data_IF_199724537287
#
_entry.id   IF_199724537287
#
_cell.length_a   1.000
_cell.length_b   1.000
_cell.length_c   1.000
_cell.angle_alpha   90.00
_cell.angle_beta   90.00
_cell.angle_gamma   90.00
#
_symmetry.space_group_name_H-M   'P 1'
#
loop_
_entity.id
_entity.type
_entity.pdbx_description
1 polymer ?
#
# COMPACT_ATOMS: atom_id res chain seq x y z
N UNK A 1 61.66 -30.36 -6.39
CA UNK A 1 60.74 -29.73 -6.06
C UNK A 1 60.22 -28.43 -6.72
N UNK A 2 59.09 -28.31 -7.23
CA UNK A 2 58.70 -27.35 -7.76
C UNK A 2 57.21 -27.59 -7.54
N UNK A 3 56.21 -27.22 -6.73
CA UNK A 3 54.53 -27.02 -6.28
C UNK A 3 54.17 -25.89 -7.16
N UNK A 4 53.50 -25.66 -8.23
CA UNK A 4 52.82 -24.32 -8.64
C UNK A 4 51.53 -24.48 -7.29
N UNK A 5 50.87 -23.77 -6.60
CA UNK A 5 49.78 -23.42 -6.04
C UNK A 5 49.25 -22.65 -7.39
N UNK A 6 47.88 -23.56 -7.50
CA UNK A 6 46.72 -22.73 -8.28
C UNK A 6 45.73 -21.81 -7.45
N UNK A 7 45.75 -20.73 -7.45
CA UNK A 7 44.73 -19.50 -6.42
C UNK A 7 43.53 -19.79 -6.94
N UNK A 8 42.70 -20.25 -7.03
CA UNK A 8 40.97 -20.53 -6.99
C UNK A 8 40.61 -19.35 -6.45
N UNK A 9 40.24 -18.26 -7.65
CA UNK A 9 39.29 -17.12 -7.04
C UNK A 9 38.04 -17.22 -6.95
N UNK A 10 37.40 -17.85 -5.74
CA UNK A 10 35.67 -18.02 -5.80
C UNK A 10 34.79 -16.45 -5.69
N UNK A 11 34.56 -16.44 -7.29
CA UNK A 11 33.78 -15.41 -7.15
C UNK A 11 32.09 -15.62 -6.60
N UNK A 12 32.11 -15.26 -5.58
CA UNK A 12 30.67 -15.22 -4.83
C UNK A 12 29.94 -14.27 -5.34
N UNK A 13 29.20 -14.76 -6.58
CA UNK A 13 27.78 -13.63 -7.03
C UNK A 13 26.63 -13.60 -5.74
N UNK A 14 26.71 -12.56 -5.40
CA UNK A 14 25.69 -11.87 -4.39
C UNK A 14 24.16 -12.16 -5.20
N UNK A 15 23.57 -12.88 -4.93
CA UNK A 15 22.06 -12.47 -5.59
C UNK A 15 21.57 -11.82 -4.55
N UNK A 16 21.40 -10.15 -5.36
CA UNK A 16 20.45 -9.46 -4.69
C UNK A 16 19.45 -10.14 -4.95
N UNK A 17 18.59 -9.95 -3.64
CA UNK A 17 17.31 -10.57 -3.84
C UNK A 17 16.71 -9.37 -4.33
N UNK A 18 15.63 -9.27 -5.48
CA UNK A 18 14.84 -8.04 -5.70
C UNK A 18 13.60 -7.95 -4.96
N UNK A 19 13.85 -7.26 -4.32
CA UNK A 19 13.01 -6.58 -3.57
C UNK A 19 11.22 -6.91 -4.20
N UNK A 20 10.83 -8.05 -3.90
CA UNK A 20 9.40 -7.69 -5.00
C UNK A 20 8.31 -6.58 -4.32
N UNK A 21 7.81 -5.82 -5.68
CA UNK A 21 7.10 -5.34 -5.89
C UNK A 21 6.18 -5.54 -4.56
N UNK A 22 5.07 -4.21 -3.83
CA UNK A 22 4.49 -5.02 -2.71
C UNK A 22 3.25 -5.19 -3.34
N UNK A 23 2.52 -6.14 -3.71
CA UNK A 23 1.41 -6.98 -4.36
C UNK A 23 0.09 -7.00 -2.95
N UNK A 24 -0.74 -6.61 -3.08
CA UNK A 24 -1.93 -6.84 -2.55
C UNK A 24 -2.96 -8.07 -3.56
N UNK A 25 -3.02 -9.15 -2.81
CA UNK A 25 -4.39 -10.00 -3.20
C UNK A 25 -5.44 -9.97 -2.43
N UNK A 26 -6.67 -10.01 -3.17
CA UNK A 26 -7.78 -10.00 -2.36
C UNK A 26 -9.37 -10.27 -3.15
N UNK A 27 -10.19 -10.44 -2.26
CA UNK A 27 -11.70 -10.66 -3.02
C UNK A 27 -12.25 -9.38 -2.48
N UNK A 28 -13.63 -9.46 -3.69
CA UNK A 28 -14.18 -8.44 -3.32
C UNK A 28 -15.75 -9.46 -2.85
N UNK A 29 -16.50 -9.23 -1.87
CA UNK A 29 -17.69 -9.49 -1.51
C UNK A 29 -19.22 -8.51 -1.68
N UNK A 30 -19.99 -9.42 -2.53
CA UNK A 30 -21.25 -8.50 -2.86
C UNK A 30 -20.97 -8.69 -4.52
N UNK A 31 -22.25 -7.55 -5.17
CA UNK A 31 -22.27 -7.74 -6.67
C UNK A 31 -21.11 -6.67 -7.28
N UNK A 32 -20.39 -7.85 -8.06
CA UNK A 32 -19.84 -7.08 -8.89
C UNK A 32 -19.39 -7.19 -10.14
N UNK A 33 -19.58 -6.28 -11.03
CA UNK A 33 -20.15 -6.50 -12.66
C UNK A 33 -18.63 -6.77 -13.32
N UNK A 34 -18.97 -7.30 -14.93
CA UNK A 34 -17.62 -8.17 -15.43
C UNK A 34 -16.54 -7.18 -15.65
N UNK A 35 -16.38 -5.70 -15.80
CA UNK A 35 -15.77 -4.24 -16.18
C UNK A 35 -15.22 -3.87 -15.05
N UNK A 36 -15.24 -4.21 -13.73
CA UNK A 36 -15.14 -3.59 -12.71
C UNK A 36 -13.43 -3.79 -12.53
N UNK A 37 -13.03 -2.98 -11.74
CA UNK A 37 -11.62 -2.56 -11.44
C UNK A 37 -11.63 -2.00 -10.13
N UNK A 38 -10.39 -2.21 -9.66
CA UNK A 38 -10.06 -1.78 -7.93
C UNK A 38 -8.68 -0.92 -8.60
N UNK A 39 -9.13 0.46 -8.64
CA UNK A 39 -8.30 1.20 -8.36
C UNK A 39 -7.14 1.96 -7.10
N UNK A 40 -6.11 1.92 -7.06
CA UNK A 40 -5.24 2.47 -6.29
C UNK A 40 -4.70 3.76 -6.66
N UNK A 41 -5.14 4.56 -5.57
CA UNK A 41 -5.35 6.48 -6.10
C UNK A 41 -4.65 6.79 -5.06
N UNK A 42 -3.06 7.69 -5.36
CA UNK A 42 -2.90 8.63 -4.87
C UNK A 42 -3.49 10.14 -4.20
N UNK A 43 -3.58 10.34 -3.15
CA UNK A 43 -4.71 11.05 -2.92
C UNK A 43 -4.41 12.45 -2.16
N UNK A 44 -4.91 13.23 -2.15
CA UNK A 44 -4.23 14.57 -0.75
C UNK A 44 -4.36 14.31 0.46
N UNK A 45 -3.77 15.33 1.28
CA UNK A 45 -4.20 14.89 3.14
C UNK A 45 -5.75 14.87 3.39
N UNK A 46 -6.53 15.80 2.31
CA UNK A 46 -7.67 15.55 2.78
C UNK A 46 -8.80 14.39 1.76
N UNK A 47 -7.68 13.27 1.44
CA UNK A 47 -8.46 12.38 1.31
C UNK A 47 -9.53 12.13 -0.46
N UNK A 48 -8.97 13.38 -1.41
CA UNK A 48 -9.05 13.42 -2.54
C UNK A 48 -8.33 12.93 -3.63
N UNK A 49 -8.95 12.16 -4.61
CA UNK A 49 -7.95 11.66 -5.84
C UNK A 49 -7.45 12.23 -5.96
N UNK A 50 -6.20 12.00 -6.72
CA UNK A 50 -5.26 12.73 -7.12
C UNK A 50 -4.55 12.51 -8.76
N UNK A 51 -4.10 10.99 -8.98
CA UNK A 51 -3.49 10.20 -9.53
C UNK A 51 -4.24 8.49 -9.00
N UNK A 52 -4.72 8.08 -10.27
CA UNK A 52 -4.76 6.40 -10.67
C UNK A 52 -3.55 6.09 -10.85
N UNK A 53 -2.22 5.47 -10.04
CA UNK A 53 -1.22 4.65 -9.61
C UNK A 53 -1.26 3.69 -10.11
N UNK A 54 -2.10 2.79 -10.08
CA UNK A 54 -2.62 1.06 -9.99
C UNK A 54 -3.92 0.55 -10.31
N UNK A 55 -4.16 -0.36 -11.17
CA UNK A 55 -5.46 -0.62 -11.72
C UNK A 55 -5.41 -2.53 -11.68
N UNK A 56 -6.52 -2.90 -11.23
CA UNK A 56 -6.28 -4.70 -11.99
C UNK A 56 -8.18 -4.78 -11.93
N UNK A 57 -8.30 -5.69 -12.74
CA UNK A 57 -9.53 -6.18 -13.49
C UNK A 57 -10.16 -6.86 -11.74
N UNK A 58 -11.21 -7.24 -11.26
CA UNK A 58 -11.88 -7.73 -10.50
C UNK A 58 -12.83 -8.72 -11.01
N UNK A 59 -11.99 -10.02 -11.21
CA UNK A 59 -12.64 -11.49 -11.95
C UNK A 59 -12.60 -12.85 -11.40
N UNK A 60 -14.30 -13.00 -11.53
CA UNK A 60 -14.96 -13.37 -10.35
C UNK A 60 -14.61 -13.71 -9.08
N UNK A 61 -14.76 -12.16 -8.72
CA UNK A 61 -15.01 -11.59 -7.14
C UNK A 61 -13.48 -11.24 -6.64
N UNK A 62 -12.34 -11.55 -6.98
CA UNK A 62 -11.18 -11.44 -6.99
C UNK A 62 -10.16 -11.12 -7.54
N UNK A 63 -9.06 -10.01 -7.00
CA UNK A 63 -7.80 -9.46 -7.65
C UNK A 63 -6.91 -9.28 -6.98
N UNK A 64 -5.89 -8.73 -7.81
CA UNK A 64 -3.86 -8.79 -7.93
C UNK A 64 -3.76 -7.46 -8.06
N UNK A 65 -3.06 -6.67 -7.23
CA UNK A 65 -2.97 -5.12 -7.25
C UNK A 65 -1.29 -4.86 -6.91
N UNK A 66 -0.46 -5.22 -8.34
CA UNK A 66 0.98 -4.63 -7.73
C UNK A 66 1.23 -3.58 -7.80
N UNK A 67 1.79 -3.16 -6.41
CA UNK A 67 2.05 -1.44 -6.69
C UNK A 67 3.48 -1.31 -7.13
N UNK A 68 3.67 -0.30 -8.19
CA UNK A 68 4.46 0.60 -8.32
C UNK A 68 5.49 0.50 -7.71
N UNK A 69 7.02 0.35 -8.11
CA UNK A 69 8.15 1.13 -7.18
C UNK A 69 8.18 2.45 -7.21
N UNK A 70 7.94 3.45 -8.12
CA UNK A 70 8.00 4.42 -8.21
C UNK A 70 7.09 5.60 -7.10
N UNK A 71 7.53 6.54 -6.68
CA UNK A 71 7.39 7.34 -5.61
C UNK A 71 5.92 8.25 -6.45
N UNK A 72 4.48 8.32 -5.39
CA UNK A 72 3.85 9.57 -5.83
C UNK A 72 4.02 10.63 -6.40
N UNK A 73 3.09 11.20 -6.84
CA UNK A 73 3.34 12.63 -7.74
C UNK A 73 3.80 13.28 -5.79
N UNK A 74 4.42 14.40 -6.56
CA UNK A 74 4.85 15.32 -5.46
C UNK A 74 3.60 16.33 -4.70
N UNK A 75 2.40 16.09 -5.20
CA UNK A 75 1.50 17.14 -4.95
C UNK A 75 0.44 16.30 -3.74
N UNK A 76 0.81 14.94 -4.03
CA UNK A 76 0.83 13.93 -3.17
C UNK A 76 1.13 13.65 -1.96
N UNK A 77 2.53 13.97 -2.02
CA UNK A 77 3.29 13.50 -0.32
C UNK A 77 3.19 14.87 0.46
N UNK A 78 3.33 14.97 1.42
CA UNK A 78 3.19 15.40 2.31
C UNK A 78 4.46 14.87 3.68
N UNK A 79 4.64 16.12 4.66
CA UNK A 79 5.47 15.92 5.80
C UNK A 79 4.99 15.00 6.72
N UNK A 80 5.51 13.89 7.33
CA UNK A 80 5.55 12.96 8.40
C UNK A 80 4.98 13.77 9.48
N UNK A 81 3.89 14.52 9.48
CA UNK A 81 4.01 15.50 11.05
C UNK A 81 2.50 15.62 11.31
N UNK A 82 2.12 16.20 12.75
CA UNK A 82 0.61 16.03 13.18
C UNK A 82 -0.07 16.08 12.37
N UNK A 83 -0.15 16.66 11.48
CA UNK A 83 -0.70 17.26 10.09
C UNK A 83 -1.47 16.13 9.11
N UNK A 84 -0.88 14.94 9.54
CA UNK A 84 -0.68 13.49 8.82
C UNK A 84 -2.39 13.21 9.44
N UNK A 85 -2.97 13.29 8.40
CA UNK A 85 -4.33 12.32 8.88
C UNK A 85 -4.44 11.06 8.58
N UNK A 86 -3.15 10.01 9.37
CA UNK A 86 -2.72 8.92 8.86
C UNK A 86 -4.22 7.58 9.26
N UNK A 87 -3.71 6.10 8.98
CA UNK A 87 -5.13 5.80 9.42
C UNK A 87 -4.58 5.10 10.66
N UNK A 88 -5.94 5.57 11.54
CA UNK A 88 -6.17 5.86 12.99
C UNK A 88 -5.17 6.23 13.90
N UNK A 89 -4.76 7.16 13.28
CA UNK A 89 -3.48 7.73 13.80
C UNK A 89 -4.33 8.93 14.16
N UNK A 90 -4.61 8.83 16.00
CA UNK A 90 -5.43 9.78 16.80
C UNK A 90 -3.86 10.26 17.54
N UNK A 91 -3.62 11.80 17.33
CA UNK A 91 -2.82 12.36 17.92
C UNK A 91 -1.42 11.94 17.78
N UNK A 92 -0.70 12.00 16.82
CA UNK A 92 1.00 11.95 16.89
C UNK A 92 1.42 12.59 17.82
N UNK A 93 2.13 11.98 18.49
CA UNK A 93 3.16 12.20 19.29
C UNK A 93 4.79 12.51 19.25
N UNK A 94 5.39 11.45 18.35
CA UNK A 94 7.17 11.65 18.02
C UNK A 94 6.88 10.68 16.39
N UNK A 95 7.61 11.33 16.08
CA UNK A 95 8.58 10.83 14.85
C UNK A 95 9.94 10.98 14.72
N UNK A 96 10.24 9.38 14.06
CA UNK A 96 11.98 9.23 14.71
C UNK A 96 13.01 9.63 13.99
N UNK A 97 12.23 9.99 12.34
CA UNK A 97 13.19 11.67 11.40
C UNK A 97 12.08 11.36 10.46
N UNK A 98 13.04 12.91 10.25
CA UNK A 98 12.05 13.35 8.73
C UNK A 98 11.84 12.61 7.47
N UNK A 99 10.48 12.84 7.35
CA UNK A 99 10.18 12.37 5.77
C UNK A 99 8.99 12.75 5.36
N UNK A 100 8.71 12.63 4.38
CA UNK A 100 7.69 12.59 3.44
C UNK A 100 6.89 11.26 3.38
N UNK A 101 5.14 11.33 3.35
CA UNK A 101 4.58 10.38 2.87
C UNK A 101 3.07 10.76 1.97
N UNK A 102 2.67 9.80 1.40
CA UNK A 102 1.57 9.97 0.43
C UNK A 102 0.67 8.65 1.11
N UNK A 103 -0.90 8.60 1.07
CA UNK A 103 -1.17 7.60 1.57
C UNK A 103 -1.75 7.25 -0.07
N UNK A 104 -2.41 5.85 -0.38
CA UNK A 104 -2.95 5.21 -1.43
C UNK A 104 -4.59 4.83 -0.73
N UNK A 105 -5.53 5.02 -1.45
CA UNK A 105 -7.11 5.02 -1.44
C UNK A 105 -6.95 4.19 -2.31
N UNK A 106 -8.01 3.56 -2.35
CA UNK A 106 -8.66 2.35 -3.48
C UNK A 106 -10.19 3.10 -3.43
N UNK A 107 -10.35 2.59 -5.11
CA UNK A 107 -11.53 2.52 -5.47
C UNK A 107 -12.16 2.05 -6.47
N UNK A 108 -13.54 1.02 -6.28
CA UNK A 108 -14.03 0.58 -7.68
C UNK A 108 -14.64 1.34 -8.76
N UNK A 109 -14.26 1.07 -9.78
CA UNK A 109 -15.05 1.80 -11.13
C UNK A 109 -15.56 0.62 -12.16
N UNK A 110 -16.10 0.86 -12.76
CA UNK A 110 -16.80 0.23 -14.37
C UNK A 110 -16.22 0.69 -15.32
N UNK A 111 -14.84 -0.10 -16.08
CA UNK A 111 -13.89 -0.05 -17.59
C UNK A 111 -14.78 -0.14 -18.51
N UNK A 112 -15.83 0.69 -18.74
CA UNK A 112 -16.96 0.67 -19.80
C UNK A 112 -16.88 0.47 -20.89
N UNK A 113 -14.98 1.40 -21.49
CA UNK A 113 -14.37 0.89 -22.39
C UNK A 113 -13.23 0.06 -22.85
N UNK A 114 -13.16 -0.50 -21.87
CA UNK A 114 -11.86 -1.39 -21.74
C UNK A 114 -10.43 -0.81 -21.65
N UNK A 115 -10.30 0.50 -21.24
CA UNK A 115 -9.03 1.43 -21.27
C UNK A 115 -7.89 0.22 -20.65
N UNK A 116 -8.68 -0.42 -19.60
CA UNK A 116 -7.64 -0.67 -18.32
C UNK A 116 -7.06 0.30 -17.17
N UNK A 117 -7.96 1.49 -17.21
CA UNK A 117 -7.94 2.63 -16.25
C UNK A 117 -8.70 3.50 -16.14
N UNK A 118 -9.08 4.26 -15.29
CA UNK A 118 -10.35 5.21 -14.97
C UNK A 118 -10.44 6.24 -15.57
N UNK A 119 -11.61 6.68 -16.16
CA UNK A 119 -11.59 7.67 -17.14
C UNK A 119 -12.90 8.47 -16.42
N UNK A 120 -12.88 10.19 -16.92
CA UNK A 120 -13.60 11.18 -15.60
C UNK A 120 -14.74 10.90 -15.79
N UNK A 121 -15.41 9.96 -17.16
CA UNK A 121 -16.45 9.45 -16.70
C UNK A 121 -17.04 8.51 -15.78
N UNK A 122 -16.31 8.21 -15.49
CA UNK A 122 -16.65 6.22 -14.45
C UNK A 122 -16.65 6.74 -13.26
N UNK A 123 -18.07 6.44 -12.62
CA UNK A 123 -17.98 6.69 -10.97
C UNK A 123 -17.03 6.12 -9.94
N UNK A 124 -16.58 6.43 -9.42
CA UNK A 124 -15.59 6.24 -8.26
C UNK A 124 -16.57 5.95 -7.32
N UNK A 125 -16.40 4.62 -6.60
CA UNK A 125 -16.60 4.38 -5.31
C UNK A 125 -15.41 3.91 -4.55
N UNK A 126 -15.40 5.03 -2.95
CA UNK A 126 -14.29 4.72 -2.48
C UNK A 126 -14.72 2.90 -1.87
N UNK A 127 -13.53 2.45 -1.26
CA UNK A 127 -13.85 0.93 -0.65
C UNK A 127 -12.78 0.90 0.21
N UNK A 128 -12.86 -0.16 1.44
CA UNK A 128 -11.69 -0.31 2.26
C UNK A 128 -11.08 -1.80 1.93
N UNK A 129 -9.81 -2.02 2.01
CA UNK A 129 -9.14 -3.53 2.39
C UNK A 129 -9.11 -3.72 3.67
N UNK A 130 -10.18 -4.89 3.90
CA UNK A 130 -10.00 -5.25 5.41
C UNK A 130 -9.11 -6.91 5.93
N UNK A 131 -8.61 -6.90 6.79
CA UNK A 131 -7.97 -8.38 6.71
C UNK A 131 -8.67 -8.60 8.34
N UNK A 132 -9.64 -9.77 8.28
CA UNK A 132 -10.53 -10.00 9.41
C UNK A 132 -11.31 -8.45 9.94
N UNK A 133 -11.12 -8.12 11.34
CA UNK A 133 -11.23 -6.76 11.76
C UNK A 133 -10.76 -5.54 11.39
N UNK A 134 -9.49 -5.71 10.91
CA UNK A 134 -8.40 -4.79 11.26
C UNK A 134 -8.73 -3.95 9.32
N UNK A 135 -8.09 -2.50 9.06
CA UNK A 135 -8.62 -2.46 7.96
C UNK A 135 -6.54 -2.43 7.31
N UNK A 136 -6.84 -2.51 6.30
CA UNK A 136 -5.50 -2.29 4.99
C UNK A 136 -5.09 -0.86 4.94
N UNK A 137 -3.88 -0.42 5.10
CA UNK A 137 -3.61 0.69 4.73
C UNK A 137 -2.53 0.92 3.83
N UNK A 138 -2.50 1.39 3.01
CA UNK A 138 -0.94 1.68 1.95
C UNK A 138 -0.74 3.16 2.06
N UNK A 139 0.55 3.17 2.29
CA UNK A 139 1.52 4.18 2.63
C UNK A 139 2.64 4.49 2.07
N UNK A 140 3.58 5.37 1.07
CA UNK A 140 4.27 5.64 0.48
C UNK A 140 5.41 6.15 1.46
N UNK A 141 6.77 5.93 1.91
CA UNK A 141 7.32 6.76 2.57
C UNK A 141 8.55 7.40 1.83
N UNK A 142 8.85 8.64 2.02
CA UNK A 142 10.44 8.88 1.03
C UNK A 142 11.76 8.51 2.04
N UNK A 143 11.44 8.06 3.37
CA UNK A 143 12.53 7.80 4.08
C UNK A 143 12.22 6.47 5.09
N UNK A 144 13.25 5.58 5.39
CA UNK A 144 12.62 4.81 6.87
C UNK A 144 12.35 6.12 8.04
N UNK A 145 11.41 5.94 8.73
CA UNK A 145 10.51 6.57 10.03
C UNK A 145 9.49 5.82 10.52
N UNK A 146 9.99 5.84 11.89
CA UNK A 146 8.62 5.52 12.95
C UNK A 146 8.00 6.40 13.60
N UNK A 147 6.82 6.27 13.32
CA UNK A 147 5.17 7.43 13.84
C UNK A 147 4.58 6.58 14.67
N UNK A 148 4.89 7.36 16.08
CA UNK A 148 4.51 7.16 17.26
C UNK A 148 2.96 8.13 17.57
N UNK A 149 1.81 7.59 18.26
CA UNK A 149 0.74 8.30 18.53
C UNK A 149 -0.01 7.34 19.68
N UNK A 150 -1.13 8.25 20.01
CA UNK A 150 -2.09 7.95 20.91
C UNK A 150 -2.52 6.03 20.70
N UNK A 151 -2.59 5.70 22.41
CA UNK A 151 -3.10 4.68 22.00
C UNK A 151 -2.62 3.22 21.61
N UNK A 152 -0.94 3.23 22.12
CA UNK A 152 -0.10 2.76 21.83
C UNK A 152 0.12 2.85 20.39
N UNK A 153 -0.07 3.52 19.20
CA UNK A 153 0.13 3.05 18.14
C UNK A 153 1.74 3.76 18.01
N UNK A 154 2.10 2.61 17.13
CA UNK A 154 3.47 2.58 16.60
C UNK A 154 3.26 1.99 15.06
N UNK A 155 4.06 2.54 14.06
CA UNK A 155 4.28 2.31 13.37
C UNK A 155 5.60 2.26 12.49
N UNK A 156 6.52 1.40 12.02
CA UNK A 156 7.60 1.48 11.56
C UNK A 156 7.41 1.55 10.18
N UNK A 157 7.75 2.71 9.15
CA UNK A 157 7.91 2.57 7.70
C UNK A 157 9.12 2.38 7.21
N UNK A 158 9.01 1.91 6.31
CA UNK A 158 10.12 1.64 5.45
C UNK A 158 10.50 2.49 4.13
N UNK A 159 11.43 2.98 3.72
CA UNK A 159 11.48 3.56 2.61
C UNK A 159 10.72 3.09 1.45
N UNK A 160 10.11 3.57 0.52
CA UNK A 160 8.64 3.06 -0.36
C UNK A 160 7.38 2.58 -0.11
N UNK A 161 7.01 1.85 -1.04
CA UNK A 161 5.68 1.26 -0.22
C UNK A 161 5.14 0.60 1.34
N UNK A 162 4.59 0.93 2.20
CA UNK A 162 4.17 0.31 3.00
C UNK A 162 2.99 0.20 2.75
N UNK A 163 2.39 -1.33 3.38
CA UNK A 163 1.21 -1.86 3.73
C UNK A 163 1.10 -2.20 5.25
N UNK A 164 0.17 -1.88 5.97
CA UNK A 164 -0.22 -1.82 7.21
C UNK A 164 -1.48 -2.43 7.93
N UNK A 165 -1.44 -3.40 8.32
CA UNK A 165 -2.80 -3.80 8.90
C UNK A 165 -3.07 -3.24 10.00
N UNK A 166 -4.24 -1.96 10.38
CA UNK A 166 -4.79 -1.69 11.93
C UNK A 166 -5.71 -2.13 12.15
N UNK A 167 -5.84 -2.81 13.19
CA UNK A 167 -6.84 -3.17 14.25
C UNK A 167 -7.07 -2.20 15.83
N UNK A 168 -8.20 -1.14 15.64
CA UNK A 168 -8.15 -0.30 16.43
C UNK A 168 -9.69 -0.84 17.53
N UNK A 169 -9.15 -1.07 18.51
CA UNK A 169 -9.72 -1.24 19.86
C UNK A 169 -9.58 -0.57 20.72
N UNK A 170 -9.11 -1.00 22.31
CA UNK A 170 -9.09 -0.25 23.47
C UNK A 170 -7.78 0.18 23.08
N UNK A 171 -6.65 -0.64 22.68
CA UNK A 171 -5.61 -0.01 22.17
C UNK A 171 -5.57 -0.25 20.55
N UNK A 172 -4.45 0.96 19.62
CA UNK A 172 -4.17 0.74 18.29
C UNK A 172 -3.11 -1.02 18.05
N UNK A 173 -3.41 -1.69 17.43
CA UNK A 173 -2.58 -2.57 17.02
C UNK A 173 -1.88 -2.27 15.45
N UNK A 174 -0.88 -2.19 14.88
CA UNK A 174 -0.45 -1.68 13.66
C UNK A 174 0.40 -2.72 13.32
N UNK A 175 0.35 -3.73 12.27
CA UNK A 175 1.33 -4.79 11.81
C UNK A 175 1.33 -4.67 10.36
N UNK A 176 2.63 -4.75 10.09
CA UNK A 176 2.70 -5.26 8.34
C UNK A 176 1.95 -5.77 7.98
N UNK A 177 1.61 -5.56 7.04
CA UNK A 177 0.87 -6.75 6.10
C UNK A 177 1.76 -7.46 5.20
N UNK A 178 1.47 -8.74 4.58
CA UNK A 178 2.38 -9.77 4.65
C UNK A 178 1.64 -10.11 3.09
N UNK A 179 2.33 -10.63 1.85
CA UNK A 179 1.58 -10.82 0.51
C UNK A 179 0.72 -12.02 0.45
N UNK A 180 1.37 -12.91 1.54
CA UNK A 180 0.59 -14.66 1.49
C UNK A 180 -1.25 -13.95 2.34
N UNK A 181 -1.61 -12.93 2.46
CA UNK A 181 -2.49 -12.56 3.37
C UNK A 181 -3.40 -11.68 2.51
N UNK A 182 -5.08 -12.76 2.36
CA UNK A 182 -5.98 -12.13 1.40
C UNK A 182 -6.35 -10.96 2.15
N UNK A 183 -6.70 -9.86 1.56
CA UNK A 183 -7.62 -9.14 1.66
C UNK A 183 -9.01 -9.17 1.12
N UNK A 184 -9.77 -8.36 2.07
CA UNK A 184 -11.36 -8.25 1.65
C UNK A 184 -12.17 -6.76 1.70
N UNK A 185 -12.73 -7.00 0.68
CA UNK A 185 -13.45 -5.56 0.12
C UNK A 185 -15.11 -6.17 0.31
N UNK A 186 -16.35 -5.27 1.63
CA UNK A 186 -16.95 -5.88 1.71
C UNK A 186 -17.73 -4.36 1.07
N UNK A 187 -19.05 -4.90 -0.20
CA UNK A 187 -19.33 -3.85 -0.79
C UNK A 187 -20.97 -3.73 -0.16
N UNK A 188 -21.05 -4.01 1.01
CA UNK A 188 -22.44 -4.77 1.57
C UNK A 188 -24.10 -5.32 0.91
N UNK A 189 -24.85 -5.04 1.53
CA UNK A 189 -26.01 -5.26 0.95
C UNK A 189 -26.79 -3.99 0.28
#
# INVERSE_FOLDING_TARGET
MKRRLSVLTLLSLGLAAQAGALSLNGTVQGEVTPDTRLGGWAVTPFGQPVQELVSAPVTGGRFSLALPDAAPPVRAQVPVDDRLSWPGLIDLTRVSAPAQAAELKFYLYRDTNGSGSHDEGEPLREVRLNVGRGGVFVVWASAATTVTGSRDYQAALERGWNALVVDVRNTVRVQPYTPQTTVQIDLGR
#
